data_IF_333115405702
#
_entry.id   IF_333115405702
#
_cell.length_a   1.000
_cell.length_b   1.000
_cell.length_c   1.000
_cell.angle_alpha   90.00
_cell.angle_beta   90.00
_cell.angle_gamma   90.00
#
_symmetry.space_group_name_H-M   'P 1'
#
loop_
_entity.id
_entity.type
_entity.pdbx_description
1 polymer ?
#
# COMPACT_ATOMS: atom_id res chain seq x y z
N UNK A 1 -28.65 -1.23 -8.92
CA UNK A 1 -29.63 -2.34 -9.46
C UNK A 1 -28.96 -2.70 -10.24
N UNK A 2 -28.22 -4.17 -9.63
CA UNK A 2 -27.43 -5.40 -9.98
C UNK A 2 -28.13 -6.83 -10.02
N UNK A 3 -29.08 -6.71 -11.00
CA UNK A 3 -30.29 -7.38 -10.74
C UNK A 3 -30.48 -8.30 -12.36
N UNK A 4 -28.95 -8.29 -13.20
CA UNK A 4 -29.16 -8.29 -14.25
C UNK A 4 -28.25 -9.99 -14.46
N UNK A 5 -28.17 -10.86 -14.20
CA UNK A 5 -27.40 -12.06 -13.75
C UNK A 5 -26.59 -12.25 -15.11
N UNK A 6 -27.33 -11.66 -16.35
CA UNK A 6 -26.25 -12.16 -18.26
C UNK A 6 -25.81 -10.74 -18.28
N UNK A 7 -25.32 -9.65 -17.54
CA UNK A 7 -24.40 -8.97 -17.80
C UNK A 7 -23.38 -8.55 -17.13
N UNK A 8 -23.20 -9.64 -15.95
CA UNK A 8 -22.43 -8.82 -14.87
C UNK A 8 -20.73 -9.70 -14.43
N UNK A 9 -19.75 -8.99 -15.70
CA UNK A 9 -18.46 -9.59 -15.22
C UNK A 9 -17.83 -8.85 -14.23
N UNK A 10 -18.90 -8.26 -13.56
CA UNK A 10 -18.33 -7.78 -12.13
C UNK A 10 -18.31 -8.79 -10.87
N UNK A 11 -17.41 -9.32 -11.13
CA UNK A 11 -16.94 -10.24 -9.59
C UNK A 11 -16.66 -9.62 -8.72
N UNK A 12 -17.76 -9.16 -7.93
CA UNK A 12 -17.41 -7.97 -6.69
C UNK A 12 -16.58 -9.12 -5.23
N UNK A 13 -15.01 -9.13 -5.51
CA UNK A 13 -14.28 -9.37 -4.40
C UNK A 13 -14.58 -8.79 -3.01
N UNK A 14 -14.38 -10.44 -2.15
CA UNK A 14 -14.49 -9.79 -0.59
C UNK A 14 -13.34 -9.27 -0.44
N UNK A 15 -13.47 -8.06 0.02
CA UNK A 15 -12.42 -6.91 -0.21
C UNK A 15 -12.29 -6.63 1.54
N UNK A 16 -11.38 -6.67 2.33
CA UNK A 16 -10.11 -5.85 3.58
C UNK A 16 -9.81 -4.64 3.21
N UNK A 17 -10.62 -3.60 4.17
CA UNK A 17 -9.77 -2.47 4.51
C UNK A 17 -9.43 -2.22 5.80
N UNK A 18 -7.92 -1.91 5.56
CA UNK A 18 -7.46 -1.62 6.84
C UNK A 18 -7.32 0.21 6.97
N UNK A 19 -7.90 0.37 7.75
CA UNK A 19 -7.80 2.05 8.17
C UNK A 19 -7.78 2.85 6.75
N UNK A 20 -8.22 2.33 5.90
CA UNK A 20 -8.70 2.94 4.82
C UNK A 20 -7.12 3.36 3.68
N UNK A 21 -6.43 2.96 4.24
CA UNK A 21 -4.91 2.89 3.59
C UNK A 21 -4.53 1.63 3.18
N UNK A 22 -4.83 0.55 3.05
CA UNK A 22 -4.97 -0.34 2.66
C UNK A 22 -5.82 -1.53 2.21
N UNK A 23 -5.92 -2.04 0.84
CA UNK A 23 -7.47 -2.77 0.50
C UNK A 23 -6.61 -4.00 0.04
N UNK A 24 -7.30 -5.26 0.48
CA UNK A 24 -6.93 -6.59 -0.02
C UNK A 24 -8.03 -7.20 -0.13
N UNK A 25 -7.93 -7.40 -1.60
CA UNK A 25 -9.08 -8.61 -2.90
C UNK A 25 -9.00 -9.40 -2.84
N UNK A 26 -9.83 -10.28 -2.28
CA UNK A 26 -9.78 -11.85 -2.37
C UNK A 26 -10.75 -12.07 -3.15
N UNK A 27 -10.41 -12.93 -4.70
CA UNK A 27 -11.51 -13.22 -5.43
C UNK A 27 -11.20 -14.59 -5.77
N UNK A 28 -12.29 -15.26 -5.89
CA UNK A 28 -12.14 -16.79 -6.23
C UNK A 28 -12.93 -16.78 -8.19
N UNK A 29 -12.67 -15.76 -8.80
CA UNK A 29 -13.40 -15.69 -9.93
C UNK A 29 -14.53 -16.06 -10.16
N UNK A 30 -15.40 -15.44 -9.25
CA UNK A 30 -17.44 -16.27 -9.27
C UNK A 30 -17.08 -18.18 -8.67
N UNK A 31 -16.22 -18.62 -8.66
CA UNK A 31 -16.33 -19.75 -8.61
C UNK A 31 -17.11 -20.32 -7.41
N UNK A 32 -16.50 -19.33 -6.22
CA UNK A 32 -17.06 -19.48 -5.30
C UNK A 32 -17.01 -18.75 -4.12
N UNK A 33 -18.40 -17.02 -3.92
CA UNK A 33 -17.95 -16.48 -3.58
C UNK A 33 -18.73 -16.34 -1.84
N UNK A 34 -19.34 -17.67 -1.68
CA UNK A 34 -19.12 -18.18 -0.08
C UNK A 34 -17.96 -18.51 0.22
N UNK A 35 -16.91 -19.17 -0.42
CA UNK A 35 -15.49 -19.41 0.05
C UNK A 35 -14.58 -18.45 -0.43
N UNK A 36 -14.60 -18.08 -0.81
CA UNK A 36 -14.24 -16.13 -0.82
C UNK A 36 -14.31 -15.37 0.60
N UNK A 37 -15.52 -15.51 1.00
CA UNK A 37 -16.08 -14.62 1.67
C UNK A 37 -14.99 -15.23 3.46
N UNK A 38 -15.14 -16.74 3.45
CA UNK A 38 -14.67 -17.98 4.62
C UNK A 38 -13.01 -17.14 4.29
N UNK A 39 -12.68 -17.26 2.70
CA UNK A 39 -10.76 -16.77 3.16
C UNK A 39 -10.80 -15.23 3.55
N UNK A 40 -11.39 -14.56 3.42
CA UNK A 40 -11.32 -12.82 3.69
C UNK A 40 -11.44 -13.07 5.10
N UNK A 41 -12.04 -13.60 6.04
CA UNK A 41 -12.02 -13.64 7.50
C UNK A 41 -10.63 -13.99 8.12
N UNK A 42 -10.74 -15.59 7.15
CA UNK A 42 -8.88 -16.15 7.93
C UNK A 42 -8.25 -15.49 7.58
N UNK A 43 -7.74 -14.64 6.03
CA UNK A 43 -6.78 -13.77 6.25
C UNK A 43 -6.90 -11.86 6.84
N UNK A 44 -8.17 -11.76 7.38
CA UNK A 44 -8.66 -10.39 7.83
C UNK A 44 -7.73 -10.98 9.27
N UNK A 45 -8.27 -12.00 9.75
CA UNK A 45 -7.99 -12.21 11.35
C UNK A 45 -6.39 -12.53 11.20
N UNK A 46 -5.58 -13.08 10.40
CA UNK A 46 -4.08 -13.17 10.10
C UNK A 46 -3.35 -12.24 9.96
N UNK A 47 -3.81 -10.99 9.52
CA UNK A 47 -3.37 -9.58 9.40
C UNK A 47 -3.12 -8.98 10.45
N UNK A 48 -3.85 -9.12 11.50
CA UNK A 48 -4.15 -7.89 12.83
C UNK A 48 -2.65 -8.17 13.26
N UNK A 49 -2.15 -9.14 13.02
CA UNK A 49 -0.58 -9.17 13.98
C UNK A 49 0.63 -9.25 13.61
N UNK A 50 0.18 -9.11 11.47
CA UNK A 50 1.74 -8.61 11.16
C UNK A 50 1.52 -7.54 10.26
N UNK A 51 0.25 -6.79 9.76
CA UNK A 51 0.40 -5.36 9.56
C UNK A 51 0.30 -4.63 10.74
N UNK A 52 1.17 -3.45 10.54
CA UNK A 52 1.76 -2.67 11.62
C UNK A 52 1.10 -1.21 11.20
N UNK A 53 1.11 -0.35 12.91
CA UNK A 53 0.70 1.10 11.94
C UNK A 53 1.95 1.91 11.66
N UNK A 54 3.49 1.24 11.73
CA UNK A 54 4.18 1.49 10.85
C UNK A 54 4.40 1.17 9.36
N UNK A 55 3.86 -0.26 8.97
CA UNK A 55 3.68 0.10 7.40
C UNK A 55 2.67 0.90 6.93
N UNK A 56 1.48 1.21 7.75
CA UNK A 56 0.40 2.14 7.14
C UNK A 56 0.86 3.36 7.27
N UNK A 57 2.01 3.86 8.10
CA UNK A 57 2.72 4.97 7.67
C UNK A 57 3.42 5.09 6.70
N UNK A 58 4.88 4.10 6.62
CA UNK A 58 5.40 3.97 5.39
C UNK A 58 4.80 3.98 3.92
N UNK A 59 3.52 3.49 3.80
CA UNK A 59 2.56 3.71 2.97
C UNK A 59 2.59 5.15 2.38
N UNK A 60 2.44 5.92 3.36
CA UNK A 60 1.95 7.11 3.32
C UNK A 60 3.53 8.12 3.00
N UNK A 61 4.60 7.56 3.47
CA UNK A 61 5.56 8.47 3.16
C UNK A 61 6.35 8.08 2.03
N UNK A 62 5.89 6.82 1.08
CA UNK A 62 6.02 6.40 -0.29
C UNK A 62 5.46 6.63 -0.91
N UNK A 63 3.76 6.96 -1.06
CA UNK A 63 2.86 7.64 -2.00
C UNK A 63 3.46 8.82 -1.96
N UNK A 64 4.09 9.98 -1.00
CA UNK A 64 4.88 11.53 -0.90
C UNK A 64 5.71 11.19 -1.81
N UNK A 65 6.52 10.11 -1.14
CA UNK A 65 8.22 10.10 -1.95
C UNK A 65 8.20 9.78 -3.43
N UNK A 66 6.92 9.12 -4.01
CA UNK A 66 6.36 8.52 -5.33
C UNK A 66 6.31 10.24 -6.54
N UNK A 67 5.00 10.44 -5.88
CA UNK A 67 4.87 11.73 -6.74
C UNK A 67 5.71 12.83 -6.56
N UNK A 68 7.04 12.92 -5.84
CA UNK A 68 8.32 14.02 -5.48
C UNK A 68 9.17 13.39 -6.52
N UNK A 69 9.38 12.41 -6.58
CA UNK A 69 10.24 11.47 -8.06
C UNK A 69 9.82 11.71 -9.11
N UNK A 70 8.68 11.53 -9.57
CA UNK A 70 7.76 11.81 -10.72
C UNK A 70 8.32 12.98 -11.73
N UNK A 71 8.69 14.18 -10.76
CA UNK A 71 8.60 15.46 -10.97
C UNK A 71 10.66 15.81 -11.19
N UNK A 72 11.24 15.13 -10.18
CA UNK A 72 12.42 15.30 -10.81
C UNK A 72 13.21 14.20 -11.43
N UNK A 73 12.95 12.92 -11.29
CA UNK A 73 13.41 12.09 -11.76
C UNK A 73 12.94 11.29 -13.34
N UNK A 74 13.53 11.34 -14.95
CA UNK A 74 12.60 11.64 -15.86
C UNK A 74 12.88 9.38 -15.99
N UNK A 75 13.59 8.75 -15.77
CA UNK A 75 13.87 7.45 -15.81
C UNK A 75 12.85 6.83 -14.74
N UNK A 76 11.95 5.41 -14.95
CA UNK A 76 11.02 4.79 -14.24
C UNK A 76 12.37 4.53 -13.90
N UNK A 77 13.49 3.73 -14.19
CA UNK A 77 14.29 2.67 -12.90
C UNK A 77 14.57 3.78 -12.02
N UNK A 78 15.25 4.61 -11.94
CA UNK A 78 15.46 5.24 -11.20
C UNK A 78 14.53 5.92 -10.09
N UNK A 79 13.50 6.27 -10.63
CA UNK A 79 12.19 6.68 -9.35
C UNK A 79 12.18 4.54 -8.76
N UNK A 80 11.96 4.12 -9.18
CA UNK A 80 11.68 2.38 -8.62
C UNK A 80 12.83 2.27 -7.84
N UNK A 81 13.95 2.44 -7.99
CA UNK A 81 14.92 2.50 -7.06
C UNK A 81 15.10 3.16 -5.87
N UNK A 82 15.04 4.44 -5.75
CA UNK A 82 14.94 5.23 -4.81
C UNK A 82 13.55 4.90 -4.21
N UNK A 83 12.54 4.57 -4.73
CA UNK A 83 11.17 4.79 -3.73
C UNK A 83 11.68 3.05 -2.72
N UNK A 84 12.66 1.82 -3.10
CA UNK A 84 12.87 0.67 -2.11
C UNK A 84 14.06 1.52 -1.66
N UNK A 85 14.74 2.69 -2.20
CA UNK A 85 15.71 3.15 -0.75
C UNK A 85 14.90 3.68 0.43
N UNK A 86 13.80 4.46 0.02
CA UNK A 86 13.36 5.46 0.99
C UNK A 86 12.39 4.08 1.78
N UNK A 87 11.61 3.19 0.95
CA UNK A 87 11.48 1.87 1.70
C UNK A 87 12.04 1.47 2.97
N UNK A 88 13.44 1.43 2.42
CA UNK A 88 14.09 0.57 3.49
C UNK A 88 15.13 1.09 4.68
N UNK A 89 14.74 2.52 4.19
CA UNK A 89 15.79 3.33 4.98
C UNK A 89 15.32 3.75 6.41
N UNK A 90 16.66 3.52 7.11
CA UNK A 90 16.18 2.91 8.74
C UNK A 90 15.68 4.29 9.74
N UNK A 91 16.53 5.20 9.46
CA UNK A 91 16.19 6.47 9.80
C UNK A 91 14.37 6.63 9.67
N UNK A 92 14.33 6.91 8.30
CA UNK A 92 12.76 6.82 7.92
C UNK A 92 11.96 6.09 9.10
N UNK A 93 12.38 4.76 8.99
CA UNK A 93 11.92 3.66 9.94
C UNK A 93 11.34 3.90 10.90
N UNK A 94 13.01 4.62 11.62
CA UNK A 94 13.03 5.11 12.98
C UNK A 94 11.93 6.24 13.24
N UNK A 95 11.83 7.01 12.28
CA UNK A 95 11.38 8.46 12.39
C UNK A 95 9.77 7.94 12.55
N UNK A 96 9.17 7.16 11.30
CA UNK A 96 7.90 6.23 11.55
C UNK A 96 7.57 5.97 12.61
N UNK A 97 8.25 5.33 13.38
CA UNK A 97 8.19 4.46 15.25
C UNK A 97 8.26 5.71 16.01
N UNK A 98 8.28 6.72 15.95
CA UNK A 98 8.42 7.99 16.85
C UNK A 98 7.60 8.31 16.15
N UNK A 99 6.50 7.81 15.50
CA UNK A 99 5.39 9.26 15.30
C UNK A 99 5.68 10.33 14.20
N UNK A 100 6.65 10.46 13.96
CA UNK A 100 6.95 11.61 13.34
C UNK A 100 7.31 11.59 11.44
N UNK A 101 5.89 11.64 11.35
CA UNK A 101 5.53 11.04 9.72
C UNK A 101 5.93 12.46 8.72
N UNK A 102 6.13 13.67 9.45
CA UNK A 102 6.48 14.49 8.55
C UNK A 102 8.09 14.55 8.56
N UNK A 103 8.75 14.43 9.24
CA UNK A 103 10.07 14.07 9.53
C UNK A 103 10.99 13.05 8.34
N UNK A 104 10.14 11.47 8.37
CA UNK A 104 10.39 10.66 7.54
C UNK A 104 9.80 11.76 6.25
N UNK A 105 8.73 12.06 5.64
CA UNK A 105 8.32 12.99 4.01
C UNK A 105 10.04 13.40 4.13
N UNK A 106 10.11 14.81 4.83
CA UNK A 106 11.40 15.20 4.76
C UNK A 106 12.50 14.70 4.59
N UNK A 107 12.59 13.62 4.97
CA UNK A 107 14.03 12.65 5.16
C UNK A 107 13.69 11.59 3.40
N UNK A 108 12.57 11.13 3.13
CA UNK A 108 12.56 10.93 1.78
C UNK A 108 12.92 11.98 0.57
N UNK A 109 12.64 13.25 0.88
CA UNK A 109 13.12 14.55 0.04
C UNK A 109 14.87 14.41 0.09
N UNK A 110 14.99 14.60 1.26
CA UNK A 110 16.46 14.48 1.24
C UNK A 110 17.55 13.35 0.59
N UNK A 111 17.06 12.42 0.28
CA UNK A 111 17.51 10.87 -0.18
C UNK A 111 17.15 11.51 -1.85
N UNK A 112 16.11 11.54 -2.30
CA UNK A 112 15.61 12.14 -3.40
C UNK A 112 16.68 13.20 -4.32
N UNK A 113 17.35 14.29 -3.32
CA UNK A 113 18.29 15.34 -3.78
C UNK A 113 19.91 14.48 -4.13
N UNK A 114 19.58 13.70 -3.82
CA UNK A 114 20.68 12.79 -4.12
C UNK A 114 21.04 11.89 -5.52
N UNK A 115 19.89 11.91 -5.91
CA UNK A 115 19.38 11.16 -7.18
C UNK A 115 19.17 12.07 -8.59
N UNK A 116 19.53 13.28 -8.30
CA UNK A 116 19.25 14.51 -9.29
C UNK A 116 20.52 15.55 -8.97
#
# INVERSE_FOLDING_TARGET
AADDPSVSDFIHPAIINIKDTLFIAISTKGASPAMARVLRMRVEDALKDIITDEDLAMIKVANYARNEAINRLNNTEERKRYLYEVINNDAIKTMIKNNKLEDAKKEAIKILERWS
#
